data_IF_507616583958
#
_entry.id   IF_507616583958
#
_cell.length_a   1.000
_cell.length_b   1.000
_cell.length_c   1.000
_cell.angle_alpha   90.00
_cell.angle_beta   90.00
_cell.angle_gamma   90.00
#
_symmetry.space_group_name_H-M   'P 1'
#
loop_
_entity.id
_entity.type
_entity.pdbx_description
1 polymer ?
#
# COMPACT_ATOMS: atom_id res chain seq x y z
N UNK A 1 13.69 -12.82 -65.14
CA UNK A 1 14.45 -12.37 -63.83
C UNK A 1 13.12 -11.38 -62.83
N UNK A 2 11.87 -12.51 -62.86
CA UNK A 2 11.36 -12.05 -62.22
C UNK A 2 10.93 -12.67 -60.57
N UNK A 3 12.06 -13.59 -59.73
CA UNK A 3 11.95 -14.64 -58.85
C UNK A 3 12.34 -14.02 -58.01
N UNK A 4 13.26 -13.19 -57.78
CA UNK A 4 14.49 -12.87 -56.97
C UNK A 4 13.87 -11.91 -55.74
N UNK A 5 13.03 -10.95 -56.73
CA UNK A 5 12.23 -9.84 -55.92
C UNK A 5 11.36 -9.68 -55.01
N UNK A 6 10.29 -11.47 -55.13
CA UNK A 6 9.40 -11.76 -54.46
C UNK A 6 10.08 -12.22 -53.24
N UNK A 7 11.33 -12.50 -53.08
CA UNK A 7 11.77 -13.45 -51.90
C UNK A 7 12.32 -12.43 -51.11
N UNK A 8 12.91 -11.39 -51.39
CA UNK A 8 13.16 -10.50 -50.86
C UNK A 8 12.36 -9.47 -50.15
N UNK A 9 11.02 -9.47 -50.73
CA UNK A 9 9.93 -8.59 -49.56
C UNK A 9 9.26 -9.81 -48.78
N UNK A 10 9.23 -11.09 -49.31
CA UNK A 10 8.51 -11.60 -47.89
C UNK A 10 9.75 -11.96 -47.24
N UNK A 11 10.74 -11.56 -47.01
CA UNK A 11 12.33 -11.66 -46.25
C UNK A 11 12.09 -10.31 -44.89
N UNK A 12 11.68 -9.05 -45.41
CA UNK A 12 11.19 -8.13 -45.06
C UNK A 12 9.89 -7.76 -43.63
N UNK A 13 8.88 -8.72 -44.50
CA UNK A 13 7.58 -9.03 -43.61
C UNK A 13 7.88 -10.01 -42.63
N UNK A 14 8.60 -11.13 -42.93
CA UNK A 14 8.67 -12.25 -41.77
C UNK A 14 10.15 -11.50 -40.59
N UNK A 15 10.58 -10.38 -40.67
CA UNK A 15 11.64 -10.17 -39.76
C UNK A 15 10.32 -9.63 -38.53
N UNK A 16 9.93 -8.77 -38.45
CA UNK A 16 9.10 -8.29 -37.13
C UNK A 16 8.63 -9.56 -36.19
N UNK A 17 8.50 -10.68 -36.59
CA UNK A 17 7.91 -11.87 -35.99
C UNK A 17 8.78 -12.55 -34.15
N UNK A 18 9.97 -12.38 -34.49
CA UNK A 18 10.91 -12.84 -33.84
C UNK A 18 11.12 -12.17 -33.10
N UNK A 19 10.88 -11.14 -32.65
CA UNK A 19 11.64 -10.26 -31.50
C UNK A 19 11.03 -11.06 -30.17
N UNK A 20 11.98 -10.76 -29.28
CA UNK A 20 11.62 -11.42 -28.04
C UNK A 20 10.72 -10.58 -27.13
N UNK A 21 9.94 -11.16 -26.66
CA UNK A 21 9.14 -11.01 -25.83
C UNK A 21 9.45 -10.53 -24.44
N UNK A 22 9.75 -8.88 -24.51
CA UNK A 22 10.31 -8.54 -23.51
C UNK A 22 9.55 -8.15 -22.17
N UNK A 23 10.48 -9.04 -20.82
CA UNK A 23 9.15 -8.94 -19.89
C UNK A 23 8.86 -7.89 -19.36
N UNK A 24 7.99 -7.86 -18.93
CA UNK A 24 7.50 -6.49 -17.93
C UNK A 24 8.62 -5.93 -17.25
N UNK A 25 9.05 -4.78 -17.08
CA UNK A 25 10.09 -4.43 -16.16
C UNK A 25 9.71 -3.55 -15.44
N UNK A 26 9.80 -3.57 -13.99
CA UNK A 26 9.41 -2.76 -13.18
C UNK A 26 9.98 -1.30 -12.87
N UNK A 27 9.75 -0.36 -14.13
CA UNK A 27 10.24 0.92 -14.07
C UNK A 27 10.44 1.21 -13.10
N UNK A 28 11.56 2.63 -12.77
CA UNK A 28 12.01 3.09 -11.75
C UNK A 28 10.93 4.13 -11.15
N UNK A 29 10.10 4.17 -10.08
CA UNK A 29 9.52 5.55 -9.34
C UNK A 29 10.12 6.21 -8.85
N UNK A 30 10.56 7.71 -9.22
CA UNK A 30 11.21 9.02 -8.43
C UNK A 30 10.30 8.66 -7.15
N UNK A 31 8.98 9.10 -7.50
CA UNK A 31 8.33 9.27 -6.09
C UNK A 31 8.39 8.19 -4.91
N UNK A 32 8.53 6.98 -4.98
CA UNK A 32 9.09 5.92 -4.18
C UNK A 32 10.18 6.38 -3.66
N UNK A 33 11.39 6.48 -4.34
CA UNK A 33 13.44 6.72 -3.78
C UNK A 33 13.40 8.13 -3.68
N UNK A 34 12.13 9.19 -3.39
CA UNK A 34 12.54 10.45 -3.01
C UNK A 34 12.24 10.65 -1.55
N UNK A 35 12.47 11.85 -1.31
CA UNK A 35 12.36 12.96 0.14
C UNK A 35 10.40 12.60 0.50
N UNK A 36 9.53 12.63 -0.78
CA UNK A 36 7.97 12.41 -0.04
C UNK A 36 7.84 10.56 0.44
N UNK A 37 8.58 9.74 -0.04
CA UNK A 37 8.39 8.90 0.53
C UNK A 37 8.52 8.94 1.97
N UNK A 38 10.15 9.28 2.08
CA UNK A 38 10.62 9.02 3.35
C UNK A 38 9.42 10.34 4.40
N UNK A 39 9.27 11.23 3.92
CA UNK A 39 8.63 12.04 5.12
C UNK A 39 7.09 11.94 5.24
N UNK A 40 6.53 10.95 3.86
CA UNK A 40 5.06 10.38 4.37
C UNK A 40 5.30 8.78 5.31
N UNK A 41 6.63 8.10 5.13
CA UNK A 41 6.92 6.65 6.08
C UNK A 41 6.92 7.09 7.64
N UNK A 42 7.64 8.69 7.70
CA UNK A 42 7.55 9.48 9.24
C UNK A 42 6.25 9.74 9.45
N UNK A 43 5.02 10.17 9.09
CA UNK A 43 3.85 10.32 9.15
C UNK A 43 3.11 9.14 9.46
N UNK A 44 3.37 7.84 9.24
CA UNK A 44 2.96 6.42 9.44
C UNK A 44 2.71 6.07 8.39
N UNK A 45 2.66 6.56 6.90
CA UNK A 45 2.12 5.93 6.02
C UNK A 45 2.75 4.01 5.78
N UNK A 46 2.37 3.52 4.73
CA UNK A 46 2.42 2.13 4.85
C UNK A 46 2.67 2.12 2.73
N UNK A 47 3.82 0.91 2.79
CA UNK A 47 3.51 0.71 1.21
C UNK A 47 3.58 -0.62 0.79
N UNK A 48 2.40 -1.10 0.59
CA UNK A 48 2.19 -2.58 0.11
C UNK A 48 1.99 -2.38 -1.37
N UNK A 49 1.30 -3.80 -2.55
CA UNK A 49 1.51 -4.00 -3.44
C UNK A 49 -0.06 -3.99 -4.14
N UNK A 50 -0.16 -3.79 -5.38
CA UNK A 50 -0.94 -3.97 -6.48
C UNK A 50 -0.79 -4.71 -7.47
N UNK A 51 0.68 -4.17 -7.82
CA UNK A 51 1.29 -5.43 -9.34
C UNK A 51 1.05 -4.32 -10.33
N UNK A 52 0.48 -4.78 -11.63
CA UNK A 52 0.72 -4.27 -12.47
C UNK A 52 -0.98 -4.01 -13.05
N UNK A 53 -0.45 -2.78 -13.86
CA UNK A 53 -2.28 -1.79 -14.16
C UNK A 53 -2.37 -2.78 -15.63
N UNK A 54 -3.75 -3.48 -15.72
CA UNK A 54 -4.40 -4.19 -16.76
C UNK A 54 -3.56 -5.97 -16.64
N UNK A 55 -3.26 -6.25 -15.28
CA UNK A 55 -2.82 -7.53 -15.32
C UNK A 55 -3.10 -8.18 -14.23
N UNK A 56 -4.00 -8.81 -14.26
CA UNK A 56 -5.14 -9.60 -12.94
C UNK A 56 -4.03 -10.47 -12.66
N UNK A 57 -3.85 -10.03 -11.35
CA UNK A 57 -2.64 -11.57 -9.92
C UNK A 57 -3.16 -12.61 -10.09
N UNK A 58 -4.52 -12.87 -10.11
CA UNK A 58 -4.70 -14.01 -10.12
C UNK A 58 -4.65 -15.47 -11.42
N UNK A 59 -4.10 -14.54 -12.54
CA UNK A 59 -3.99 -14.83 -13.96
C UNK A 59 -2.01 -14.86 -13.89
N UNK A 60 -1.40 -14.19 -13.13
CA UNK A 60 0.16 -14.09 -13.28
C UNK A 60 0.81 -13.98 -11.72
N UNK A 61 0.61 -14.72 -11.25
CA UNK A 61 1.48 -14.99 -9.66
C UNK A 61 2.38 -14.60 -9.86
N UNK A 62 3.57 -14.98 -10.82
CA UNK A 62 4.97 -14.14 -10.67
C UNK A 62 4.97 -12.14 -10.14
N UNK A 63 3.63 -11.80 -10.72
CA UNK A 63 3.94 -10.48 -10.12
C UNK A 63 3.99 -10.39 -8.58
N UNK A 64 3.40 -11.35 -7.62
CA UNK A 64 3.55 -11.07 -6.40
C UNK A 64 4.74 -10.80 -5.92
N UNK A 65 5.72 -11.56 -6.58
CA UNK A 65 7.52 -11.53 -5.82
C UNK A 65 7.54 -10.75 -6.32
N UNK A 66 7.23 -10.12 -7.78
CA UNK A 66 8.32 -8.97 -8.26
C UNK A 66 7.91 -7.79 -7.35
N UNK A 67 6.47 -7.08 -7.13
CA UNK A 67 6.18 -6.07 -6.58
C UNK A 67 7.01 -6.31 -4.97
N UNK A 68 7.09 -7.33 -4.58
CA UNK A 68 7.83 -7.03 -3.08
C UNK A 68 9.17 -6.98 -3.41
N UNK A 69 9.75 -7.29 -4.30
CA UNK A 69 11.47 -7.33 -4.57
C UNK A 69 11.29 -5.77 -5.12
N UNK A 70 10.56 -5.34 -5.53
CA UNK A 70 10.65 -3.84 -6.59
C UNK A 70 10.72 -2.53 -4.59
N UNK A 71 9.66 -2.97 -4.41
CA UNK A 71 9.57 -2.28 -2.75
C UNK A 71 10.55 -2.18 -2.08
N UNK A 72 11.03 -3.37 -1.57
CA UNK A 72 12.49 -3.56 -0.80
C UNK A 72 13.34 -3.18 -0.69
N UNK A 73 13.72 -2.62 -2.45
CA UNK A 73 14.95 -2.22 -3.35
C UNK A 73 14.41 -0.41 -3.09
N UNK A 74 13.33 0.13 -3.34
CA UNK A 74 13.08 1.01 -3.20
C UNK A 74 12.83 1.84 -2.02
N UNK A 75 12.12 1.53 -1.02
CA UNK A 75 11.57 1.93 0.04
C UNK A 75 11.38 0.85 1.04
N UNK A 76 11.25 1.77 2.70
CA UNK A 76 10.61 0.63 3.35
C UNK A 76 9.13 0.90 3.22
N UNK A 77 8.81 -0.46 3.92
CA UNK A 77 7.53 -0.56 3.36
C UNK A 77 6.52 0.76 4.54
N UNK A 78 7.41 0.34 5.63
CA UNK A 78 6.56 1.32 6.98
C UNK A 78 7.82 1.70 7.64
N UNK A 79 7.42 2.70 8.58
CA UNK A 79 8.39 2.84 10.10
C UNK A 79 8.40 1.77 11.08
N UNK A 80 7.43 1.28 10.64
CA UNK A 80 7.31 -0.12 11.69
C UNK A 80 8.13 -1.67 11.49
N UNK A 81 8.45 -1.46 9.80
CA UNK A 81 9.13 -2.61 9.35
C UNK A 81 9.38 -2.27 7.85
N UNK A 82 10.43 -3.38 7.27
CA UNK A 82 11.08 -2.80 5.72
C UNK A 82 10.15 -3.70 4.60
N UNK A 83 9.85 -4.86 4.74
CA UNK A 83 9.19 -5.21 3.90
C UNK A 83 7.70 -5.24 3.86
N UNK A 84 7.14 -5.16 2.26
CA UNK A 84 5.39 -4.93 2.58
C UNK A 84 5.10 -6.44 3.08
N UNK A 85 3.71 -6.06 3.35
CA UNK A 85 2.70 -7.39 3.99
C UNK A 85 1.81 -7.51 3.61
N UNK A 86 1.31 -6.38 2.84
CA UNK A 86 -0.26 -5.92 2.31
C UNK A 86 -0.32 -5.55 0.69
N UNK A 87 -1.49 -6.74 0.11
CA UNK A 87 -1.38 -6.42 -1.49
C UNK A 87 -3.51 -6.38 -1.40
N UNK A 88 -3.15 -5.60 -2.38
CA UNK A 88 -4.99 -5.42 -3.33
C UNK A 88 -4.68 -6.46 -4.46
N UNK A 89 -5.85 -6.93 -4.25
CA UNK A 89 -6.51 -7.86 -5.11
C UNK A 89 -8.01 -7.28 -5.91
N UNK A 90 -7.76 -6.86 -6.82
CA UNK A 90 -9.25 -6.63 -7.89
C UNK A 90 -10.30 -7.58 -8.07
N UNK A 91 -10.34 -8.94 -6.91
CA UNK A 91 -11.19 -10.26 -7.22
C UNK A 91 -11.48 -10.68 -5.99
N UNK A 92 -12.97 -10.58 -5.28
CA UNK A 92 -14.15 -11.13 -4.32
C UNK A 92 -13.28 -12.57 -3.86
N UNK A 93 -12.69 -13.22 -4.29
CA UNK A 93 -12.04 -14.29 -3.91
C UNK A 93 -11.04 -14.98 -4.16
N UNK A 94 -10.69 -15.25 -3.18
CA UNK A 94 -8.61 -15.77 -3.62
C UNK A 94 -8.44 -17.10 -3.44
N UNK A 95 -8.19 -17.82 -4.02
CA UNK A 95 -7.98 -19.41 -4.72
C UNK A 95 -6.99 -19.74 -3.55
N UNK A 96 -6.75 -20.96 -2.93
CA UNK A 96 -5.36 -21.61 -2.83
C UNK A 96 -4.14 -21.01 -2.79
N UNK A 97 -3.93 -21.11 -3.99
CA UNK A 97 -2.46 -21.22 -4.87
C UNK A 97 -2.47 -19.36 -4.94
N UNK A 98 -3.28 -18.65 -4.86
CA UNK A 98 -2.57 -17.63 -4.70
C UNK A 98 -2.31 -17.16 -3.28
N UNK A 99 -3.44 -17.50 -2.52
CA UNK A 99 -3.23 -17.37 -1.36
C UNK A 99 -1.66 -17.96 -0.88
N UNK A 100 -1.32 -19.03 -1.52
CA UNK A 100 -0.22 -20.20 -0.99
C UNK A 100 1.20 -18.84 -1.66
N UNK A 101 1.02 -18.66 -2.64
CA UNK A 101 1.90 -17.62 -3.02
C UNK A 101 2.31 -16.24 -2.66
N UNK A 102 1.24 -15.45 -2.02
CA UNK A 102 1.17 -14.59 -1.40
C UNK A 102 2.08 -14.68 -0.13
N UNK A 103 0.82 -15.67 1.00
CA UNK A 103 1.85 -16.43 1.89
C UNK A 103 3.44 -16.09 2.03
N UNK A 104 3.81 -17.47 1.13
CA UNK A 104 5.14 -17.68 0.33
C UNK A 104 6.00 -16.35 0.54
N UNK A 105 5.61 -15.48 -0.28
CA UNK A 105 6.23 -14.17 -0.40
C UNK A 105 6.58 -13.53 0.60
N UNK A 106 5.68 -13.61 1.80
CA UNK A 106 5.35 -12.94 3.24
C UNK A 106 4.39 -11.45 3.47
N UNK A 107 3.83 -12.01 2.66
CA UNK A 107 2.46 -10.83 2.30
C UNK A 107 0.80 -11.67 3.77
N UNK A 108 0.89 -10.97 4.41
CA UNK A 108 0.14 -11.27 5.64
C UNK A 108 -1.35 -10.46 5.31
N UNK A 109 -1.73 -9.68 4.55
CA UNK A 109 -2.79 -8.77 4.42
C UNK A 109 -3.17 -8.56 3.19
N UNK A 110 -4.65 -8.93 2.68
CA UNK A 110 -5.01 -8.73 1.62
C UNK A 110 -6.48 -7.69 1.26
N UNK A 111 -6.41 -7.46 0.69
CA UNK A 111 -7.83 -6.14 0.65
C UNK A 111 -7.73 -5.62 -0.82
N UNK A 112 -8.53 -4.53 -1.07
CA UNK A 112 -9.32 -3.68 -1.82
C UNK A 112 -11.20 -4.65 -2.58
N UNK A 113 -11.18 -5.59 -3.35
CA UNK A 113 -12.41 -6.01 -3.44
C UNK A 113 -12.31 -7.28 -2.87
N UNK A 114 -11.39 -8.05 -1.87
CA UNK A 114 -11.33 -9.04 -1.60
C UNK A 114 -12.52 -9.18 -0.38
N UNK A 115 -13.07 -10.25 -0.43
CA UNK A 115 -14.15 -10.83 0.59
C UNK A 115 -13.67 -12.33 0.88
N UNK A 116 -13.13 -12.86 0.44
CA UNK A 116 -12.86 -14.68 1.00
C UNK A 116 -11.40 -14.43 0.49
N UNK A 117 -11.17 -15.25 1.79
CA UNK A 117 -9.17 -15.36 1.07
C UNK A 117 -8.85 -16.67 2.41
N UNK A 118 -7.64 -17.52 1.81
CA UNK A 118 -7.29 -18.65 2.87
C UNK A 118 -6.83 -18.31 4.31
N UNK A 119 -6.95 -19.36 4.66
CA UNK A 119 -6.48 -18.96 6.14
C UNK A 119 -4.72 -18.64 6.32
N UNK A 120 -4.49 -17.74 7.11
CA UNK A 120 -2.92 -17.60 6.79
C UNK A 120 -3.13 -15.55 6.51
N UNK A 121 -4.00 -14.99 5.93
CA UNK A 121 -4.24 -14.01 5.16
C UNK A 121 -5.46 -13.30 6.33
N UNK A 122 -5.23 -12.40 6.75
CA UNK A 122 -6.27 -11.06 6.86
C UNK A 122 -6.64 -10.33 5.80
N UNK A 123 -7.99 -9.93 5.88
CA UNK A 123 -8.96 -9.29 5.04
C UNK A 123 -8.87 -7.68 5.50
N UNK A 124 -8.72 -7.02 4.84
CA UNK A 124 -8.85 -5.92 4.89
C UNK A 124 -9.97 -4.96 4.02
N UNK A 125 -10.73 -4.71 3.77
CA UNK A 125 -12.38 -4.90 3.06
C UNK A 125 -12.28 -3.40 2.66
N UNK A 126 -12.83 -2.97 1.10
CA UNK A 126 -13.36 -1.76 1.46
C UNK A 126 -14.91 -1.76 1.51
N UNK A 127 -14.85 -0.72 3.00
CA UNK A 127 -15.83 -0.30 3.57
C UNK A 127 -16.19 0.93 3.86
N UNK A 128 -15.13 2.34 3.10
CA UNK A 128 -15.09 3.38 3.71
C UNK A 128 -15.36 3.99 2.16
N UNK A 129 -16.33 3.77 1.15
CA UNK A 129 -16.45 4.04 0.35
C UNK A 129 -15.16 4.99 -0.75
N UNK A 130 -15.21 5.36 -1.40
CA UNK A 130 -14.17 5.58 -2.45
C UNK A 130 -14.00 7.81 -2.48
N UNK A 131 -12.73 8.25 -2.08
CA UNK A 131 -12.78 9.45 -2.75
C UNK A 131 -12.41 10.02 -3.95
N UNK A 132 -12.89 9.23 -4.89
CA UNK A 132 -12.11 9.71 -6.52
C UNK A 132 -14.52 10.19 -7.13
N UNK A 133 -14.00 11.32 -7.95
CA UNK A 133 -15.04 11.99 -8.71
C UNK A 133 -16.07 12.43 -7.25
N UNK A 134 -15.51 12.83 -6.39
CA UNK A 134 -17.27 13.24 -5.45
C UNK A 134 -18.46 12.43 -4.78
N UNK A 135 -17.89 10.91 -4.76
CA UNK A 135 -18.83 9.54 -4.25
C UNK A 135 -18.03 8.96 -3.05
N UNK A 136 -17.43 9.94 -2.61
CA UNK A 136 -17.11 9.78 -1.02
C UNK A 136 -18.21 10.07 -0.16
N UNK A 137 -18.91 8.89 0.67
CA UNK A 137 -19.83 9.11 1.47
C UNK A 137 -19.69 8.86 2.75
N UNK A 138 -19.85 10.19 3.67
CA UNK A 138 -19.45 10.18 4.93
C UNK A 138 -20.72 9.37 5.88
N UNK A 139 -21.96 9.32 5.71
CA UNK A 139 -22.46 7.68 6.13
C UNK A 139 -21.76 6.41 6.26
N UNK A 140 -20.97 6.26 5.23
CA UNK A 140 -20.20 5.10 5.60
C UNK A 140 -19.35 4.66 6.21
N UNK A 141 -19.12 5.66 6.42
CA UNK A 141 -17.52 6.09 7.54
C UNK A 141 -17.97 6.48 9.06
N UNK A 142 -19.31 7.14 9.61
CA UNK A 142 -20.01 7.32 10.23
C UNK A 142 -21.04 6.11 10.91
N UNK A 143 -21.27 5.15 10.18
CA UNK A 143 -21.92 4.24 10.48
C UNK A 143 -20.60 2.73 11.00
N UNK A 144 -19.46 2.98 10.95
CA UNK A 144 -18.61 1.98 11.37
C UNK A 144 -18.66 1.20 12.22
N UNK A 145 -18.46 0.21 12.74
CA UNK A 145 -18.42 -0.44 13.98
C UNK A 145 -17.46 -0.19 14.48
N UNK A 146 -17.59 0.40 16.06
CA UNK A 146 -16.88 0.14 17.07
C UNK A 146 -15.74 -0.28 16.84
N UNK A 147 -14.66 -0.57 17.04
CA UNK A 147 -13.06 -0.90 17.17
C UNK A 147 -12.74 -1.40 15.57
N UNK A 148 -13.57 -1.65 14.41
CA UNK A 148 -13.29 -1.55 13.12
C UNK A 148 -12.27 -0.71 12.74
N UNK A 149 -12.24 -1.22 11.60
CA UNK A 149 -11.16 -0.26 10.12
C UNK A 149 -11.92 -0.19 9.06
N UNK A 150 -11.51 1.18 9.08
CA UNK A 150 -12.54 1.82 7.95
C UNK A 150 -11.13 1.64 6.85
N UNK A 151 -11.34 1.43 5.39
CA UNK A 151 -10.76 1.90 4.43
C UNK A 151 -11.61 2.90 3.47
N UNK A 152 -11.26 3.51 3.00
CA UNK A 152 -11.22 4.78 2.52
C UNK A 152 -10.42 4.55 1.04
N UNK A 153 -11.26 3.91 -0.15
CA UNK A 153 -10.28 4.05 -0.94
C UNK A 153 -10.40 5.45 -2.04
N UNK A 154 -8.86 5.32 -2.79
CA UNK A 154 -8.89 6.47 -4.11
C UNK A 154 -7.34 6.06 -4.72
N UNK A 155 -7.85 6.08 -5.80
CA UNK A 155 -6.85 5.96 -7.12
C UNK A 155 -6.41 7.51 -7.59
N UNK A 156 -4.95 6.95 -7.55
CA UNK A 156 -4.25 8.47 -8.07
C UNK A 156 -4.07 7.94 -9.15
N UNK A 157 -4.46 8.49 -10.48
CA UNK A 157 -4.19 8.27 -12.02
C UNK A 157 -3.98 9.95 -12.51
N UNK A 158 -3.36 10.15 -13.45
CA UNK A 158 -3.25 10.99 -14.40
C UNK A 158 -4.36 12.13 -14.71
N UNK A 159 -5.59 11.33 -15.03
CA UNK A 159 -6.76 12.02 -15.34
C UNK A 159 -7.60 12.25 -14.13
N UNK A 160 -7.38 12.10 -13.08
CA UNK A 160 -8.14 11.96 -11.88
C UNK A 160 -7.73 12.57 -10.91
N UNK A 161 -7.15 13.52 -11.29
CA UNK A 161 -6.34 14.66 -9.83
C UNK A 161 -7.96 15.11 -9.18
N UNK A 162 -8.75 14.72 -8.92
CA UNK A 162 -9.86 15.56 -8.69
C UNK A 162 -10.06 15.21 -6.99
N UNK A 163 -9.15 15.10 -6.17
CA UNK A 163 -9.38 14.98 -4.47
C UNK A 163 -9.76 16.06 -4.04
N UNK A 164 -9.17 17.31 -4.49
CA UNK A 164 -9.98 18.58 -4.66
C UNK A 164 -11.85 18.58 -4.21
N UNK A 165 -12.30 17.56 -4.92
CA UNK A 165 -13.94 17.63 -4.98
C UNK A 165 -14.51 16.87 -3.39
N UNK A 166 -13.33 15.86 -2.68
CA UNK A 166 -13.61 15.63 -1.90
C UNK A 166 -12.96 15.87 -0.67
N UNK A 167 -12.96 17.23 -0.73
CA UNK A 167 -11.83 17.81 0.31
C UNK A 167 -12.48 18.20 1.60
N UNK A 168 -13.73 18.47 1.09
CA UNK A 168 -14.53 18.38 2.20
C UNK A 168 -14.49 17.24 3.05
N UNK A 169 -14.77 16.23 2.50
CA UNK A 169 -14.98 14.78 3.39
C UNK A 169 -13.55 14.65 4.45
N UNK A 170 -12.49 14.80 3.36
CA UNK A 170 -10.88 14.66 4.15
C UNK A 170 -11.20 15.63 5.65
N UNK A 171 -11.53 16.80 5.57
CA UNK A 171 -11.53 17.91 6.58
C UNK A 171 -12.61 17.12 7.14
N UNK A 172 -13.43 16.67 7.14
CA UNK A 172 -14.34 16.05 7.70
C UNK A 172 -13.68 15.10 9.18
N UNK A 173 -13.11 14.00 7.97
CA UNK A 173 -12.22 12.70 8.49
C UNK A 173 -11.28 13.21 10.11
N UNK A 174 -10.56 14.24 9.38
CA UNK A 174 -9.67 15.04 9.86
C UNK A 174 -10.20 15.53 11.19
N UNK A 175 -11.43 15.87 12.15
CA UNK A 175 -12.13 16.31 12.57
C UNK A 175 -12.90 15.35 13.79
N UNK A 176 -13.16 13.93 12.82
CA UNK A 176 -13.01 12.79 13.98
C UNK A 176 -12.60 12.19 15.00
N UNK A 177 -13.50 11.89 16.20
CA UNK A 177 -12.40 11.05 16.95
C UNK A 177 -12.16 9.79 16.83
N UNK A 178 -11.13 9.51 15.73
CA UNK A 178 -10.25 8.01 14.96
C UNK A 178 -9.59 8.26 15.08
N UNK A 179 -8.60 6.87 15.22
CA UNK A 179 -6.94 6.88 14.91
C UNK A 179 -7.26 6.45 13.10
N UNK A 180 -6.14 7.20 12.98
CA UNK A 180 -5.28 7.50 11.65
C UNK A 180 -4.33 6.49 11.42
N UNK A 181 -4.61 5.24 10.46
CA UNK A 181 -3.41 4.13 10.49
C UNK A 181 -3.97 3.41 9.22
N UNK A 182 -2.64 2.82 9.18
CA UNK A 182 -2.74 1.28 8.09
C UNK A 182 -3.22 0.32 7.98
N UNK A 183 -3.08 -0.74 7.00
CA UNK A 183 -3.47 -2.22 7.07
C UNK A 183 -2.63 -2.80 8.20
N UNK A 184 -1.30 -2.91 7.73
CA UNK A 184 -0.60 -3.17 8.92
C UNK A 184 -0.07 -2.77 10.35
N UNK A 185 -0.43 -1.45 10.33
CA UNK A 185 -0.32 -1.02 11.30
C UNK A 185 -1.68 -1.21 12.38
N UNK A 186 -3.07 -1.65 12.33
CA UNK A 186 -3.66 -2.09 12.44
C UNK A 186 -3.83 -3.37 13.06
N UNK A 187 -3.18 -4.24 11.99
CA UNK A 187 -3.55 -5.70 12.17
C UNK A 187 -2.38 -5.92 13.54
N UNK A 188 -1.23 -5.52 13.29
CA UNK A 188 0.06 -5.66 14.15
C UNK A 188 -0.55 -5.02 15.30
N UNK A 189 -1.22 -3.88 15.60
CA UNK A 189 -1.24 -3.25 16.86
C UNK A 189 -2.34 -4.02 17.90
N UNK A 190 -3.04 -4.43 17.53
CA UNK A 190 -4.14 -5.77 18.29
C UNK A 190 -3.50 -7.01 18.55
N UNK A 191 -2.58 -7.25 17.77
CA UNK A 191 -1.73 -8.76 18.26
C UNK A 191 -0.92 -8.41 19.42
N UNK A 192 -0.15 -7.21 19.42
CA UNK A 192 1.20 -6.57 19.89
C UNK A 192 0.21 -6.60 21.38
N UNK A 193 -1.24 -6.03 21.59
CA UNK A 193 -1.55 -5.55 22.65
C UNK A 193 -2.34 -7.05 23.07
N UNK A 194 -2.34 -7.99 22.59
CA UNK A 194 -3.20 -9.25 22.39
C UNK A 194 -2.04 -10.00 23.68
N UNK A 195 -0.89 -9.76 23.25
CA UNK A 195 0.58 -10.54 23.82
C UNK A 195 1.46 -9.93 24.88
N UNK A 196 0.78 -8.50 25.50
CA UNK A 196 0.88 -7.85 26.66
C UNK A 196 -0.06 -8.56 27.77
N UNK A 197 0.89 -8.66 28.89
CA UNK A 197 0.63 -8.91 29.87
C UNK A 197 1.21 -7.92 31.27
N UNK A 198 0.62 -7.62 32.15
CA UNK A 198 0.99 -7.04 33.55
C UNK A 198 0.99 -7.65 34.92
N UNK A 199 2.01 -7.29 35.54
CA UNK A 199 2.44 -8.08 36.62
C UNK A 199 2.70 -6.87 37.95
N UNK A 200 2.02 -7.44 38.83
CA UNK A 200 2.50 -6.15 40.27
C UNK A 200 3.14 -6.77 41.46
N UNK A 201 4.34 -6.03 41.76
CA UNK A 201 5.33 -5.98 42.80
C UNK A 201 5.18 -4.98 43.93
N UNK A 202 4.19 -4.94 45.05
CA UNK A 202 4.27 -4.10 45.97
C UNK A 202 3.72 -2.99 45.39
N UNK A 203 4.38 -1.45 45.03
CA UNK A 203 3.83 -0.17 44.22
C UNK A 203 4.41 -0.23 43.44
N UNK A 204 4.36 -0.91 42.04
CA UNK A 204 5.43 -0.87 40.98
C UNK A 204 4.69 -2.63 40.32
N UNK A 205 4.06 -1.70 38.88
CA UNK A 205 3.60 -2.71 38.41
C UNK A 205 4.50 -3.05 36.93
N UNK A 206 4.46 -3.64 36.71
CA UNK A 206 5.50 -4.10 35.62
C UNK A 206 4.13 -4.51 33.90
N UNK A 207 4.74 -3.82 32.88
CA UNK A 207 3.83 -4.38 31.96
C UNK A 207 4.52 -5.01 30.33
N UNK A 208 4.58 -6.05 30.43
CA UNK A 208 5.68 -6.77 29.65
C UNK A 208 5.09 -7.03 28.57
N UNK A 209 5.27 -6.57 27.02
CA UNK A 209 5.13 -6.80 25.60
C UNK A 209 6.09 -8.06 25.10
N UNK A 210 5.19 -9.24 24.59
CA UNK A 210 5.98 -10.11 23.96
C UNK A 210 6.05 -10.05 22.57
N UNK A 211 7.01 -10.55 21.09
CA UNK A 211 6.70 -10.09 19.86
C UNK A 211 5.97 -11.81 19.19
N UNK A 212 5.33 -11.79 18.57
CA UNK A 212 5.20 -13.10 18.27
C UNK A 212 6.05 -13.74 16.57
N UNK A 213 6.55 -12.34 16.96
CA UNK A 213 7.27 -11.96 15.04
C UNK A 213 8.14 -12.25 15.31
N UNK A 214 9.35 -13.42 14.74
CA UNK A 214 10.55 -13.58 14.68
C UNK A 214 11.25 -13.68 13.17
N UNK A 215 11.88 -12.68 12.90
CA UNK A 215 12.71 -12.99 11.40
C UNK A 215 13.38 -11.23 11.17
N UNK A 216 13.98 -11.09 10.26
CA UNK A 216 14.49 -9.80 9.61
C UNK A 216 13.62 -9.22 8.81
N UNK A 217 12.85 -8.09 9.50
CA UNK A 217 11.91 -7.72 7.80
C UNK A 217 10.21 -7.74 9.53
N UNK A 218 10.52 -8.22 9.90
CA UNK A 218 9.10 -8.35 11.13
C UNK A 218 8.97 -7.04 11.19
N UNK A 219 7.49 -6.80 11.56
CA UNK A 219 7.28 -5.33 11.90
C UNK A 219 6.71 -5.54 13.66
N UNK A 220 7.31 -3.92 13.76
CA UNK A 220 7.79 -3.60 15.60
C UNK A 220 6.14 -2.84 15.73
N UNK A 221 5.35 -3.06 15.45
CA UNK A 221 4.15 -1.93 15.67
C UNK A 221 3.84 -2.00 17.53
N UNK A 222 3.71 -1.11 17.51
CA UNK A 222 3.23 -0.78 19.30
C UNK A 222 1.87 -1.22 19.79
N UNK A 223 1.58 -1.84 20.79
CA UNK A 223 0.16 -1.94 21.15
C UNK A 223 -0.39 -1.66 22.47
N UNK A 224 -1.67 -1.15 22.29
CA UNK A 224 -2.08 -0.62 23.38
C UNK A 224 -3.16 -1.14 24.50
N UNK A 225 -3.17 -1.41 25.67
CA UNK A 225 -3.34 -2.03 26.63
C UNK A 225 -3.89 -0.97 27.93
N UNK A 226 -5.09 -1.35 28.47
CA UNK A 226 -5.63 -0.67 29.97
C UNK A 226 -5.18 -1.35 31.23
N UNK A 227 -4.70 -1.38 31.68
CA UNK A 227 -4.15 -1.74 33.32
C UNK A 227 -4.99 -0.86 34.65
N UNK A 228 -6.16 -1.78 34.92
CA UNK A 228 -6.86 -0.73 35.69
C UNK A 228 -6.24 -1.20 37.24
N UNK A 229 -6.48 -0.37 37.99
CA UNK A 229 -5.94 -0.43 39.42
C UNK A 229 -6.77 0.86 40.68
N UNK A 230 -6.24 0.67 41.70
CA UNK A 230 -7.02 1.77 42.43
C UNK A 230 -6.25 2.83 42.99
N UNK A 231 -4.56 2.71 43.18
CA UNK A 231 -4.01 3.60 43.92
C UNK A 231 -3.62 4.33 42.47
N UNK A 232 -2.99 6.08 42.93
CA UNK A 232 -2.65 6.91 41.87
C UNK A 232 -0.83 6.77 41.23
N UNK A 233 -0.79 6.82 40.29
CA UNK A 233 0.28 6.75 39.27
C UNK A 233 1.26 7.94 39.58
N UNK A 234 2.15 7.65 40.61
CA UNK A 234 3.44 8.20 40.48
C UNK A 234 4.41 8.65 39.43
N UNK A 235 4.78 7.80 38.37
CA UNK A 235 5.31 8.03 37.57
C UNK A 235 4.95 6.77 36.66
N UNK A 236 5.74 6.27 35.16
CA UNK A 236 5.93 5.87 34.32
C UNK A 236 7.01 5.48 33.66
N UNK A 237 8.15 4.62 33.32
CA UNK A 237 9.13 4.90 33.32
C UNK A 237 9.63 3.14 31.71
N UNK A 238 10.10 3.58 30.98
CA UNK A 238 11.04 2.12 29.93
C UNK A 238 11.88 0.96 30.82
N UNK A 239 12.35 0.14 30.42
CA UNK A 239 13.27 -0.39 30.70
C UNK A 239 14.22 -0.04 31.15
N UNK A 240 14.88 0.51 30.89
CA UNK A 240 16.13 1.81 31.00
C UNK A 240 16.03 3.40 32.06
N UNK A 241 14.62 2.58 32.69
CA UNK A 241 14.09 3.68 34.00
C UNK A 241 13.95 5.18 33.26
N UNK A 242 14.14 5.27 31.94
CA UNK A 242 13.80 6.51 31.49
C UNK A 242 12.06 7.12 31.18
N UNK A 243 11.72 8.20 31.99
CA UNK A 243 10.17 8.39 31.41
C UNK A 243 9.66 8.62 30.23
N UNK A 244 8.50 7.87 30.37
CA UNK A 244 7.65 7.34 29.24
C UNK A 244 7.15 8.56 28.91
N UNK A 245 6.72 9.22 27.32
CA UNK A 245 6.02 10.11 26.78
C UNK A 245 4.29 9.98 27.26
N UNK A 246 4.05 11.21 27.80
CA UNK A 246 2.43 11.63 28.32
C UNK A 246 1.58 12.07 27.45
N UNK A 247 0.56 10.70 26.77
CA UNK A 247 -0.30 11.24 25.61
C UNK A 247 -1.51 12.23 26.54
N UNK A 248 -2.14 12.77 25.33
CA UNK A 248 -2.91 13.58 25.65
C UNK A 248 -4.80 13.06 25.46
N UNK A 249 -4.45 11.52 24.81
CA UNK A 249 -6.04 11.10 25.25
C UNK A 249 -6.05 11.68 23.44
N UNK A 250 -5.99 12.75 22.75
CA UNK A 250 -6.07 13.68 21.15
C UNK A 250 -5.32 12.91 20.39
N UNK A 251 -4.19 12.50 20.22
CA UNK A 251 -3.23 12.17 19.50
C UNK A 251 -3.90 11.36 18.54
N UNK A 252 -4.00 10.81 16.88
CA UNK A 252 -4.71 10.08 16.42
C UNK A 252 -4.17 9.28 15.67
N UNK A 253 -3.23 9.51 15.72
CA UNK A 253 -1.60 8.76 15.07
C UNK A 253 -0.84 8.52 16.18
N UNK A 254 -0.72 6.54 15.58
CA UNK A 254 -0.15 5.34 16.82
C UNK A 254 1.27 6.43 17.22
N UNK A 255 1.66 6.07 18.53
CA UNK A 255 2.76 6.97 19.32
C UNK A 255 2.95 6.21 20.89
N UNK A 256 4.12 5.74 21.05
CA UNK A 256 4.55 4.97 22.09
C UNK A 256 4.41 6.08 23.33
N UNK A 257 3.54 6.16 24.35
CA UNK A 257 3.44 6.68 25.44
C UNK A 257 2.67 6.14 26.30
N UNK A 258 2.19 6.93 27.51
CA UNK A 258 0.58 6.69 28.11
C UNK A 258 -0.06 7.62 29.01
N UNK A 259 -1.07 7.66 29.45
CA UNK A 259 -2.01 8.59 29.73
C UNK A 259 -2.09 7.86 31.20
N UNK A 260 -3.32 8.53 32.50
CA UNK A 260 -4.29 8.07 33.13
C UNK A 260 -5.23 8.37 32.53
N UNK A 261 -6.65 7.46 33.16
CA UNK A 261 -7.55 6.97 32.86
C UNK A 261 -8.26 6.78 34.02
N UNK A 262 -9.73 6.78 34.39
CA UNK A 262 -10.59 6.29 35.30
C UNK A 262 -9.98 5.23 35.65
N UNK A 263 -9.90 5.27 36.77
CA UNK A 263 -9.41 3.44 37.66
C UNK A 263 -7.65 2.64 37.19
N UNK A 264 -7.03 3.46 36.58
CA UNK A 264 -5.86 3.01 36.00
C UNK A 264 -5.17 4.05 34.83
N UNK A 265 -4.09 3.16 34.24
CA UNK A 265 -3.51 3.83 33.06
C UNK A 265 -3.65 3.12 32.05
N UNK A 266 -3.55 3.95 30.73
CA UNK A 266 -3.39 3.34 29.27
C UNK A 266 -1.79 3.46 28.98
N UNK A 267 -1.26 2.28 28.15
CA UNK A 267 0.38 2.51 27.82
C UNK A 267 -0.03 1.82 26.50
N UNK A 268 0.69 2.56 25.32
CA UNK A 268 1.11 2.36 24.26
C UNK A 268 2.63 1.55 24.36
N UNK A 269 3.03 0.52 23.90
CA UNK A 269 4.19 0.25 23.80
C UNK A 269 4.89 -0.50 22.60
N UNK A 270 6.06 -0.42 22.78
CA UNK A 270 6.70 -1.61 21.23
C UNK A 270 6.71 -3.11 22.05
N UNK A 271 6.34 -3.90 21.06
CA UNK A 271 6.77 -5.20 21.31
C UNK A 271 8.29 -5.65 21.44
N UNK A 272 8.61 -6.75 22.51
CA UNK A 272 9.71 -7.09 23.36
C UNK A 272 10.08 -5.81 24.11
N UNK A 273 9.26 -5.19 24.76
CA UNK A 273 9.48 -4.54 25.64
C UNK A 273 9.08 -4.33 26.67
N UNK A 274 9.64 -3.87 28.17
CA UNK A 274 9.25 -3.42 29.13
C UNK A 274 8.91 -2.47 30.06
N UNK A 275 7.25 -2.02 30.70
CA UNK A 275 7.12 -0.32 30.94
C UNK A 275 6.58 -1.01 32.86
N UNK A 276 7.26 0.22 33.35
CA UNK A 276 6.92 0.33 34.70
C UNK A 276 6.15 1.43 35.22
N UNK A 277 5.13 0.90 35.72
CA UNK A 277 4.12 1.95 36.46
C UNK A 277 4.64 1.96 37.91
N UNK A 278 4.99 2.99 38.54
CA UNK A 278 5.07 3.50 40.29
C UNK A 278 3.69 4.30 40.85
N UNK A 279 3.09 3.78 41.73
CA UNK A 279 2.10 3.38 42.36
C UNK A 279 2.60 4.49 43.39
N UNK A 280 1.48 5.21 44.39
CA UNK A 280 1.76 5.95 45.58
C UNK A 280 1.60 5.24 46.65
N UNK A 281 0.60 3.95 46.36
CA UNK A 281 0.41 2.88 47.40
C UNK A 281 0.60 1.88 46.87
N UNK A 282 0.60 0.58 47.60
CA UNK A 282 0.44 -0.79 47.16
C UNK A 282 -0.85 -1.63 46.50
N UNK A 283 -0.81 -2.02 45.73
CA UNK A 283 -2.03 -2.79 45.01
C UNK A 283 -1.58 -3.91 45.22
N UNK A 284 -2.82 -5.22 45.10
CA UNK A 284 -2.65 -6.68 44.67
C UNK A 284 -3.43 -6.93 43.70
N UNK A 285 -4.44 -6.00 43.19
CA UNK A 285 -5.51 -5.99 42.10
C UNK A 285 -5.09 -5.39 40.97
N UNK A 286 -4.99 -6.01 39.61
CA UNK A 286 -4.88 -5.37 38.30
C UNK A 286 -5.92 -5.98 37.78
N UNK A 287 -5.97 -5.66 36.88
CA UNK A 287 -6.66 -6.37 35.47
C UNK A 287 -6.12 -5.40 34.30
N UNK A 288 -5.50 -6.31 33.02
CA UNK A 288 -4.89 -5.85 32.08
C UNK A 288 -5.94 -5.95 30.55
N UNK A 289 -6.38 -4.97 30.10
CA UNK A 289 -7.37 -5.23 29.26
C UNK A 289 -6.29 -4.60 27.64
N UNK A 290 -6.13 -5.51 26.64
CA UNK A 290 -5.59 -4.98 25.37
C UNK A 290 -6.79 -4.50 24.32
N UNK A 291 -6.46 -3.07 23.94
CA UNK A 291 -7.43 -2.35 23.58
C UNK A 291 -7.55 -2.36 21.64
N UNK A 292 -8.42 -2.66 21.03
CA UNK A 292 -8.46 -2.95 19.95
C UNK A 292 -7.58 -1.66 19.36
N UNK A 293 -8.10 -0.40 19.71
CA UNK A 293 -7.60 0.75 18.62
C UNK A 293 -6.49 1.98 19.69
N UNK A 294 -5.67 2.43 18.93
CA UNK A 294 -4.86 3.19 19.66
C UNK A 294 -5.44 3.99 20.43
N UNK A 295 -5.59 4.94 21.60
CA UNK A 295 -5.92 5.73 22.88
C UNK A 295 -7.57 5.32 22.65
N UNK A 296 -7.82 4.51 22.72
CA UNK A 296 -9.67 4.22 23.14
C UNK A 296 -9.94 5.06 21.78
N UNK A 297 -9.70 4.80 21.03
CA UNK A 297 -10.84 6.13 19.49
C UNK A 297 -11.70 4.57 19.11
N UNK A 298 -13.10 5.31 18.59
CA UNK A 298 -13.76 4.68 18.37
C UNK A 298 -14.16 3.62 17.35
N UNK A 299 -12.96 3.97 16.41
CA UNK A 299 -12.55 3.11 15.18
C UNK A 299 -11.36 3.24 14.13
N UNK A 300 -10.85 3.18 13.64
CA UNK A 300 -9.61 3.38 12.87
C UNK A 300 -10.04 3.42 11.11
N UNK A 301 -9.22 4.96 10.48
CA UNK A 301 -9.44 4.49 9.18
C UNK A 301 -7.96 4.82 8.88
N UNK A 302 -8.57 4.07 7.32
CA UNK A 302 -7.04 4.17 6.44
C UNK A 302 -7.37 5.14 5.03
N UNK A 303 -6.42 5.46 4.21
CA UNK A 303 -6.98 5.82 2.87
C UNK A 303 -6.42 4.88 2.10
N UNK A 304 -6.80 4.11 1.47
CA UNK A 304 -5.72 2.94 0.44
C UNK A 304 -5.87 3.80 -0.79
N UNK A 305 -4.90 4.16 -1.01
CA UNK A 305 -4.43 5.09 -2.30
C UNK A 305 -3.67 3.82 -3.59
N UNK A 306 -4.33 3.87 -4.11
CA UNK A 306 -3.70 2.82 -5.40
C UNK A 306 -2.99 4.10 -6.24
N UNK A 307 -1.43 4.02 -6.49
CA UNK A 307 -0.46 4.79 -6.89
C UNK A 307 0.32 4.26 -8.40
N UNK A 308 -0.37 4.59 -9.29
CA UNK A 308 0.23 3.82 -10.56
C UNK A 308 1.14 4.76 -10.96
N UNK A 309 1.21 6.00 -11.19
CA UNK A 309 2.32 6.81 -11.87
C UNK A 309 3.10 8.02 -10.94
N UNK A 310 4.25 8.33 -11.28
CA UNK A 310 4.79 9.72 -10.46
C UNK A 310 3.60 10.93 -10.39
N UNK A 311 3.26 11.24 -9.74
CA UNK A 311 2.35 12.36 -9.58
C UNK A 311 2.81 13.01 -8.44
N UNK A 312 3.45 14.15 -8.69
CA UNK A 312 3.92 15.57 -7.39
C UNK A 312 2.75 16.29 -7.24
N UNK A 313 1.57 16.30 -8.41
CA UNK A 313 0.40 17.18 -7.78
C UNK A 313 -0.38 16.66 -6.76
N UNK A 314 -0.57 15.19 -6.70
CA UNK A 314 -1.38 14.82 -5.25
C UNK A 314 -1.12 15.20 -3.78
N UNK A 315 0.49 14.54 -3.81
CA UNK A 315 0.88 15.23 -2.33
C UNK A 315 0.91 15.84 -2.43
N UNK A 316 0.60 17.37 -3.16
CA UNK A 316 0.33 18.70 -2.56
C UNK A 316 -0.74 18.91 -1.75
N UNK A 317 -1.93 18.20 -2.37
CA UNK A 317 -3.18 17.84 -1.52
C UNK A 317 -3.61 17.59 -0.40
N UNK A 318 -2.72 16.84 -0.04
CA UNK A 318 -2.22 16.28 1.30
C UNK A 318 -1.35 16.45 2.02
N UNK A 319 -0.44 17.48 1.53
CA UNK A 319 0.61 17.96 2.13
C UNK A 319 -0.03 18.36 3.36
N UNK A 320 0.56 18.02 4.83
CA UNK A 320 -0.31 18.49 5.97
C UNK A 320 -1.31 18.10 6.49
N UNK A 321 -1.82 16.86 5.55
CA UNK A 321 -2.97 16.40 6.23
C UNK A 321 -2.29 15.45 7.71
N UNK A 322 -3.07 14.76 8.66
CA UNK A 322 -2.43 13.63 9.26
C UNK A 322 -2.97 12.31 8.99
N UNK A 323 -3.79 12.47 8.02
CA UNK A 323 -4.34 11.55 7.66
C UNK A 323 -2.95 10.31 6.96
N UNK A 324 -3.41 9.22 6.91
CA UNK A 324 -2.67 8.20 7.07
C UNK A 324 -2.85 7.03 6.08
N UNK A 325 -1.99 6.75 5.26
CA UNK A 325 -2.23 5.50 3.62
C UNK A 325 -1.61 4.53 3.54
N UNK A 326 -2.35 3.49 2.97
CA UNK A 326 -2.04 2.08 3.03
C UNK A 326 -1.62 2.69 1.19
N UNK A 327 -0.53 2.52 0.71
CA UNK A 327 -0.42 2.85 -0.72
C UNK A 327 -0.07 1.57 -0.99
N UNK A 328 -1.08 1.07 -2.14
CA UNK A 328 -1.00 0.07 -3.23
C UNK A 328 -0.25 0.15 -4.30
N UNK A 329 1.04 0.24 -4.73
CA UNK A 329 1.38 0.05 -5.56
C UNK A 329 1.33 -0.59 -6.66
N UNK A 330 0.80 -0.08 -7.91
CA UNK A 330 0.64 -0.40 -8.94
C UNK A 330 1.13 -0.05 -10.32
N UNK A 331 1.83 -0.31 -10.83
CA UNK A 331 2.86 0.06 -11.79
C UNK A 331 2.45 -0.14 -13.13
N UNK A 332 2.09 1.00 -14.34
CA UNK A 332 1.57 0.86 -15.19
C UNK A 332 2.36 -0.22 -16.39
N UNK A 333 1.54 -1.01 -16.66
CA UNK A 333 1.98 -2.51 -17.73
C UNK A 333 2.16 -1.40 -18.95
N UNK A 334 3.94 -0.91 -18.98
CA UNK A 334 4.29 -0.51 -20.26
C UNK A 334 4.57 -1.86 -21.19
N UNK A 335 3.73 -2.44 -22.05
CA UNK A 335 4.14 -2.57 -23.00
C UNK A 335 4.66 -1.47 -23.63
N UNK A 336 6.18 -1.82 -23.33
CA UNK A 336 7.19 -1.10 -24.53
C UNK A 336 6.52 -0.90 -25.52
N UNK A 337 6.33 0.28 -26.28
CA UNK A 337 5.55 0.59 -27.53
C UNK A 337 7.02 0.44 -28.28
N UNK A 338 7.85 -1.07 -28.22
CA UNK A 338 8.73 -1.14 -28.93
C UNK A 338 9.18 -0.72 -29.81
N UNK A 339 10.09 -0.73 -30.56
CA UNK A 339 10.64 -0.21 -31.71
C UNK A 339 9.75 -0.58 -32.94
N UNK A 340 8.94 -1.07 -32.90
CA UNK A 340 7.92 -1.98 -33.66
C UNK A 340 6.84 -0.72 -34.38
N UNK A 341 6.30 -0.08 -33.82
CA UNK A 341 5.63 1.38 -34.23
C UNK A 341 6.40 2.10 -34.79
N UNK A 342 7.63 2.45 -34.43
CA UNK A 342 8.59 3.35 -35.27
C UNK A 342 8.97 3.01 -36.76
N UNK A 343 9.71 1.40 -36.17
CA UNK A 343 9.93 0.55 -37.52
C UNK A 343 9.16 0.18 -38.46
N UNK A 344 7.56 -0.19 -37.86
CA UNK A 344 6.28 0.18 -39.05
C UNK A 344 6.16 1.15 -39.81
N UNK A 345 6.46 2.83 -39.35
CA UNK A 345 5.88 3.73 -39.49
C UNK A 345 7.42 4.01 -40.47
N UNK A 346 8.51 3.57 -40.11
CA UNK A 346 9.66 3.88 -40.93
C UNK A 346 9.89 2.99 -42.10
N UNK A 347 9.16 1.55 -42.10
CA UNK A 347 8.93 0.90 -43.16
C UNK A 347 8.15 1.26 -44.38
N UNK A 348 6.98 1.88 -44.06
CA UNK A 348 5.81 2.36 -44.34
C UNK A 348 6.28 3.63 -45.40
N UNK A 349 7.07 4.28 -44.37
CA UNK A 349 7.71 5.99 -45.00
C UNK A 349 8.19 5.63 -46.24
N UNK A 350 9.37 4.55 -46.34
CA UNK A 350 10.25 4.46 -47.61
C UNK A 350 9.74 3.51 -48.28
N UNK A 351 8.24 2.39 -47.99
CA UNK A 351 7.82 1.41 -48.69
C UNK A 351 6.84 2.25 -49.71
N UNK A 352 6.14 3.39 -49.55
CA UNK A 352 4.91 3.94 -49.96
C UNK A 352 5.67 4.85 -50.79
N UNK A 353 6.67 5.42 -50.77
CA UNK A 353 7.48 6.76 -52.55
C UNK A 353 8.03 5.29 -52.98
N UNK A 354 8.80 4.59 -52.81
CA UNK A 354 9.02 3.44 -54.13
C UNK A 354 7.97 2.91 -54.50
N UNK A 355 7.10 2.98 -54.10
CA UNK A 355 5.70 1.54 -54.66
C UNK A 355 5.29 2.73 -55.77
N UNK A 356 5.42 3.85 -55.19
CA UNK A 356 4.99 4.86 -56.20
C UNK A 356 5.75 5.12 -57.53
N UNK A 357 6.77 4.90 -57.07
CA UNK A 357 8.15 5.37 -58.22
C UNK A 357 8.21 4.11 -59.30
N UNK A 358 8.10 2.55 -58.51
CA UNK A 358 7.81 1.79 -59.58
C UNK A 358 6.55 1.57 -60.08
N UNK A 359 5.50 1.82 -59.53
CA UNK A 359 4.40 2.17 -60.21
C UNK A 359 4.11 2.96 -61.66
N UNK A 360 4.56 4.29 -61.53
CA UNK A 360 4.81 5.26 -62.58
C UNK A 360 6.17 4.90 -63.78
N UNK A 361 7.20 3.97 -62.92
CA UNK A 361 7.99 3.61 -64.75
C UNK A 361 7.34 2.50 -65.51
N UNK A 362 6.28 1.63 -64.66
CA UNK A 362 5.67 0.46 -65.33
C UNK A 362 4.91 1.36 -66.30
N UNK A 363 3.89 2.28 -65.72
CA UNK A 363 2.87 3.27 -66.56
C UNK A 363 3.68 3.47 -67.90
N UNK A 364 4.74 4.16 -67.45
CA UNK A 364 5.48 4.51 -68.69
C UNK A 364 5.97 3.77 -69.81
N UNK A 365 6.33 2.51 -69.24
CA UNK A 365 6.80 1.72 -70.08
C UNK A 365 5.52 1.29 -70.76
N UNK A 366 4.27 1.03 -70.47
CA UNK A 366 3.21 0.25 -70.94
C UNK A 366 2.75 1.48 -72.15
N UNK A 367 2.58 2.52 -71.96
CA UNK A 367 2.28 3.73 -72.58
C UNK A 367 3.35 4.11 -73.91
N UNK A 368 4.74 3.48 -73.99
CA UNK A 368 5.20 3.58 -74.33
C UNK A 368 5.35 2.12 -75.97
N UNK A 369 5.37 0.93 -74.92
CA UNK A 369 4.87 -0.03 -76.19
C UNK A 369 3.58 0.12 -76.90
N UNK A 370 2.69 1.08 -76.22
CA UNK A 370 1.32 1.31 -76.85
C UNK A 370 1.41 2.24 -78.10
N UNK A 371 2.52 3.04 -78.16
CA UNK A 371 2.39 3.89 -79.53
C UNK A 371 3.40 2.85 -80.86
N UNK A 372 4.09 2.22 -80.33
CA UNK A 372 4.69 1.40 -81.66
C UNK A 372 3.58 0.33 -82.62
N UNK A 373 2.61 0.37 -81.93
CA UNK A 373 1.51 -0.41 -82.86
C UNK A 373 0.75 0.24 -83.26
#
# INVERSE_FOLDING_TARGET
MGKSTSLLVTALICLPILAPTVAADWGTDTWLSSVIAEERLDIGDEFGCQGFEGVETTDEQWVIAACKEYLEDQTKASRWGKSPISFGIDSKVIDEGIGDALIKSGFQIVGDLVEEAPEGLSIAIRNGASLEKGVADKNLIESAEEDSLVSVHWRARIGDLRVREDKDVISWIEEQPVWFTTWGEWHFHRASGISTSASVDGSTITIESTSQQIGSGAWQVPGTVMVEFEPSVVGVTDAEGLPMPLLTGSERNLAVGWRNVDGGVMVTQNPNTSVYVELEDTTNQIETTPLPTFNDLNYSVTIVGHHTTNLFRWTQDFSGTELVFTWLIERPFNDEVGWKLPLLAMTMLIAVPISIVYLLRADQISASNNQEH
#
